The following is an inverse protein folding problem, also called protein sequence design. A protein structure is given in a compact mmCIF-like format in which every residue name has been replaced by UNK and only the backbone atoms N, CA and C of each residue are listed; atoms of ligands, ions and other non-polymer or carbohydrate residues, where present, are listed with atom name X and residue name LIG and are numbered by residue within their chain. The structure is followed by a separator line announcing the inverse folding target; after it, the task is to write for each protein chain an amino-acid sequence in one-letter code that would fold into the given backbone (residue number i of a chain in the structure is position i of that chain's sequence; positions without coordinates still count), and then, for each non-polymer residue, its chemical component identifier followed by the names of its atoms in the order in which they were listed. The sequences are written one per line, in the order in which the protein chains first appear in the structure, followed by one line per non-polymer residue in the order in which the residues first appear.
data_IF_250320428696
#
_entry.id   IF_250320428696
#
_cell.length_a   1.000
_cell.length_b   1.000
_cell.length_c   1.000
_cell.angle_alpha   90.00
_cell.angle_beta   90.00
_cell.angle_gamma   90.00
#
_symmetry.space_group_name_H-M   'P 1'
#
loop_
_entity.id
_entity.type
_entity.pdbx_description
1 polymer ?
#
# COMPACT_ATOMS: atom_id res chain seq x y z
N UNK A 1 -26.19 7.38 21.60
CA UNK A 1 -25.43 8.40 21.86
C UNK A 1 -24.67 8.14 22.97
N UNK A 2 -23.90 7.07 22.85
CA UNK A 2 -22.59 6.70 23.96
C UNK A 2 -21.78 5.96 23.22
N UNK A 3 -21.07 6.02 22.03
CA UNK A 3 -20.14 5.96 21.38
C UNK A 3 -18.48 6.81 21.49
N UNK A 4 -18.73 7.84 21.43
CA UNK A 4 -17.41 8.84 21.18
C UNK A 4 -16.45 9.03 22.19
N UNK A 5 -16.31 7.80 23.10
CA UNK A 5 -15.43 8.09 24.36
C UNK A 5 -14.36 6.74 24.64
N UNK A 6 -14.09 6.37 23.08
CA UNK A 6 -13.26 5.04 23.13
C UNK A 6 -11.87 5.68 22.46
N UNK A 7 -11.69 6.81 22.02
CA UNK A 7 -9.95 7.41 21.43
C UNK A 7 -9.54 7.95 22.46
N UNK A 8 -9.79 8.51 23.42
CA UNK A 8 -9.48 9.32 24.08
C UNK A 8 -8.35 8.41 25.53
N UNK A 9 -8.26 7.07 25.62
CA UNK A 9 -7.47 6.60 25.92
C UNK A 9 -6.03 5.67 25.86
N UNK A 10 -5.34 6.25 24.77
CA UNK A 10 -4.60 5.85 24.51
C UNK A 10 -3.00 6.67 25.19
N UNK A 11 -3.47 8.21 25.90
CA UNK A 11 -2.43 8.73 26.05
C UNK A 11 -2.33 9.14 27.21
N UNK A 12 -3.08 8.55 28.33
CA UNK A 12 -2.57 8.09 29.77
C UNK A 12 -1.95 7.56 30.94
N UNK A 13 -0.54 7.60 30.35
CA UNK A 13 0.35 6.82 31.34
C UNK A 13 0.32 7.04 32.77
N UNK A 14 -0.53 6.66 33.26
CA UNK A 14 -1.13 6.30 34.84
C UNK A 14 -0.27 5.10 35.40
N UNK A 15 1.21 6.48 36.04
CA UNK A 15 2.62 5.78 37.06
C UNK A 15 1.65 5.61 38.19
N UNK A 16 1.72 3.82 38.83
CA UNK A 16 1.85 3.30 39.77
C UNK A 16 2.78 2.09 40.42
N UNK A 17 3.82 2.42 40.77
CA UNK A 17 4.51 1.65 41.04
C UNK A 17 4.18 0.25 41.83
N UNK A 18 5.16 -1.08 41.00
CA UNK A 18 5.80 -1.80 42.42
C UNK A 18 6.40 -2.15 41.64
N UNK A 19 7.07 -2.46 43.10
CA UNK A 19 8.59 -2.86 43.24
C UNK A 19 8.32 -4.37 43.45
N UNK A 20 9.05 -4.95 42.42
CA UNK A 20 9.39 -6.49 42.53
C UNK A 20 11.14 -6.74 41.98
N UNK A 21 11.62 -7.29 42.63
CA UNK A 21 13.35 -7.81 42.68
C UNK A 21 13.20 -9.06 41.77
N UNK A 22 13.43 -8.94 40.60
CA UNK A 22 14.35 -10.44 40.39
C UNK A 22 15.32 -10.31 39.93
N UNK A 23 16.39 -11.08 40.66
CA UNK A 23 17.60 -11.18 40.37
C UNK A 23 18.24 -11.72 39.18
N UNK A 24 19.38 -11.37 38.85
CA UNK A 24 19.96 -12.47 37.75
C UNK A 24 20.89 -13.35 37.57
N UNK A 25 20.55 -14.28 37.30
CA UNK A 25 20.95 -15.92 36.75
C UNK A 25 21.48 -16.34 35.57
N UNK A 26 22.27 -17.04 35.26
CA UNK A 26 23.34 -16.53 34.37
C UNK A 26 23.57 -17.32 33.34
N UNK A 27 24.01 -16.71 31.85
CA UNK A 27 25.34 -17.38 31.07
C UNK A 27 25.14 -18.46 30.35
N UNK A 28 24.60 -18.93 29.40
CA UNK A 28 24.93 -20.44 28.71
C UNK A 28 25.32 -19.89 27.07
N UNK A 29 26.67 -20.01 26.70
CA UNK A 29 27.32 -19.89 25.73
C UNK A 29 26.65 -20.77 24.82
N UNK A 30 26.95 -19.98 23.36
CA UNK A 30 27.46 -20.59 21.95
C UNK A 30 26.69 -21.77 21.20
N UNK A 31 26.47 -22.37 20.38
CA UNK A 31 27.39 -22.70 19.00
C UNK A 31 26.75 -22.04 18.34
N UNK A 32 27.31 -21.97 17.08
CA UNK A 32 27.08 -21.63 15.74
C UNK A 32 27.58 -23.13 14.88
N UNK A 33 26.16 -23.37 14.25
CA UNK A 33 26.75 -24.32 13.16
C UNK A 33 25.60 -23.45 11.53
N UNK A 34 26.75 -23.08 10.64
CA UNK A 34 26.10 -22.70 9.46
C UNK A 34 26.42 -23.63 8.35
N UNK A 35 24.80 -24.13 7.98
CA UNK A 35 24.78 -25.30 7.03
C UNK A 35 23.85 -24.27 5.89
N UNK A 36 24.82 -24.29 4.57
CA UNK A 36 24.60 -23.29 3.25
C UNK A 36 24.28 -24.84 2.24
N UNK A 37 22.85 -24.41 1.97
CA UNK A 37 22.44 -26.09 0.69
C UNK A 37 21.73 -25.58 0.18
N UNK A 38 22.02 -24.83 -1.19
CA UNK A 38 21.65 -24.44 -2.27
C UNK A 38 21.32 -25.52 -3.26
N UNK A 39 19.79 -25.55 -3.18
CA UNK A 39 19.48 -26.55 -4.18
C UNK A 39 18.54 -25.42 -5.02
N UNK A 40 18.93 -25.52 -6.76
CA UNK A 40 18.16 -24.71 -7.59
C UNK A 40 17.69 -25.67 -8.35
N UNK A 41 16.37 -25.12 -8.19
CA UNK A 41 15.32 -26.36 -8.86
C UNK A 41 14.56 -24.87 -9.93
N UNK A 42 14.99 -24.75 -11.17
CA UNK A 42 14.20 -24.38 -12.42
C UNK A 42 13.13 -25.15 -13.03
N UNK A 43 11.64 -24.65 -12.93
CA UNK A 43 10.92 -24.28 -14.40
C UNK A 43 9.50 -24.13 -13.87
N UNK A 44 8.63 -23.33 -14.84
CA UNK A 44 9.04 -22.31 -16.41
C UNK A 44 7.97 -22.04 -16.00
N UNK A 45 7.34 -20.79 -16.26
CA UNK A 45 6.79 -20.10 -17.26
C UNK A 45 5.24 -20.24 -17.02
N UNK A 46 4.55 -19.20 -17.06
CA UNK A 46 2.91 -18.74 -17.72
C UNK A 46 2.27 -17.37 -16.84
N UNK A 47 2.64 -16.93 -17.61
CA UNK A 47 2.02 -15.28 -17.77
C UNK A 47 2.73 -14.51 -18.37
N UNK A 48 2.88 -14.55 -19.89
CA UNK A 48 2.50 -13.36 -20.97
C UNK A 48 1.17 -13.06 -21.37
N UNK A 49 0.91 -11.89 -20.76
CA UNK A 49 0.68 -10.34 -21.00
C UNK A 49 0.90 -8.67 -20.02
N UNK A 50 1.60 -8.55 -20.01
CA UNK A 50 1.86 -7.05 -19.50
C UNK A 50 3.15 -6.48 -20.49
N UNK A 51 3.11 -5.23 -20.81
CA UNK A 51 4.60 -4.19 -20.87
C UNK A 51 4.67 -3.41 -19.72
N UNK A 52 5.54 -4.16 -18.97
CA UNK A 52 6.27 -3.59 -18.10
C UNK A 52 7.62 -4.35 -17.39
N UNK A 53 8.98 -4.29 -17.01
CA UNK A 53 9.72 -5.04 -16.84
C UNK A 53 9.73 -6.31 -16.28
N UNK A 54 10.32 -7.60 -16.09
CA UNK A 54 10.24 -8.29 -15.54
C UNK A 54 11.65 -8.36 -15.12
N UNK A 55 12.55 -9.55 -14.12
CA UNK A 55 13.40 -9.32 -13.64
C UNK A 55 14.60 -8.61 -14.75
N UNK A 56 15.22 -7.24 -14.14
CA UNK A 56 16.51 -6.40 -14.79
C UNK A 56 17.36 -7.16 -14.81
N UNK A 57 18.15 -7.59 -15.95
CA UNK A 57 19.55 -7.61 -15.64
C UNK A 57 20.50 -7.64 -15.18
N UNK A 58 21.34 -8.58 -13.91
CA UNK A 58 22.20 -7.23 -13.10
C UNK A 58 22.97 -6.94 -13.74
N UNK A 59 23.41 -5.41 -13.63
CA UNK A 59 23.43 -4.66 -12.55
C UNK A 59 22.01 -3.98 -12.81
N UNK A 60 21.27 -3.99 -13.24
CA UNK A 60 20.48 -2.95 -13.58
C UNK A 60 18.81 -3.13 -12.49
N UNK A 61 18.36 -1.34 -12.75
CA UNK A 61 16.90 -1.75 -11.75
C UNK A 61 15.54 -1.79 -13.19
N UNK A 62 14.47 -2.13 -11.99
CA UNK A 62 13.23 -1.56 -13.01
C UNK A 62 12.79 -0.20 -12.40
N UNK A 63 12.56 0.49 -13.24
CA UNK A 63 12.02 1.68 -12.72
C UNK A 63 11.27 2.33 -14.35
N UNK A 64 9.62 2.37 -13.60
CA UNK A 64 8.15 3.04 -14.07
C UNK A 64 8.36 2.09 -15.72
N UNK A 65 8.34 0.71 -15.63
CA UNK A 65 8.11 -0.55 -16.10
C UNK A 65 9.19 -0.67 -17.40
N UNK A 66 10.56 -0.32 -17.04
CA UNK A 66 12.09 -0.33 -18.22
C UNK A 66 13.09 -0.61 -16.92
N UNK A 67 13.81 -1.58 -17.72
CA UNK A 67 15.53 -1.54 -17.29
C UNK A 67 15.52 -0.47 -17.43
N UNK A 68 16.57 -0.03 -16.50
CA UNK A 68 17.72 1.43 -16.44
C UNK A 68 18.91 0.67 -15.89
N UNK A 69 19.90 0.29 -17.19
CA UNK A 69 21.16 0.09 -16.66
C UNK A 69 22.42 0.70 -16.14
N UNK A 70 22.97 0.84 -15.49
CA UNK A 70 24.01 1.60 -14.87
C UNK A 70 24.54 2.57 -15.65
N UNK A 71 25.48 3.39 -15.98
CA UNK A 71 26.03 4.45 -16.95
C UNK A 71 27.31 3.58 -16.86
N UNK A 72 27.74 3.31 -18.06
CA UNK A 72 29.21 2.68 -18.41
C UNK A 72 30.39 3.26 -17.93
N UNK A 73 29.92 4.72 -17.70
CA UNK A 73 30.65 5.70 -16.94
C UNK A 73 30.17 6.23 -16.26
N UNK A 74 30.13 6.79 -15.22
CA UNK A 74 29.80 7.68 -13.57
C UNK A 74 30.53 7.13 -12.47
N UNK A 75 30.10 8.57 -11.51
CA UNK A 75 30.74 8.57 -10.45
C UNK A 75 30.08 7.22 -9.51
N UNK A 76 31.11 6.59 -8.71
CA UNK A 76 30.66 5.51 -7.34
C UNK A 76 29.99 6.62 -6.83
N UNK A 77 27.99 6.29 -6.32
CA UNK A 77 27.42 6.61 -5.51
C UNK A 77 26.99 5.14 -4.86
N UNK A 78 26.58 6.25 -3.13
CA UNK A 78 25.39 4.93 -2.50
C UNK A 78 24.61 5.44 -2.13
N UNK A 79 24.23 6.73 -2.47
CA UNK A 79 23.11 7.75 -2.73
C UNK A 79 22.96 8.78 -3.51
N UNK A 80 21.98 9.04 -4.04
CA UNK A 80 21.34 10.20 -5.51
C UNK A 80 22.35 11.35 -4.89
N UNK A 81 22.47 12.21 -3.45
CA UNK A 81 22.90 13.34 -3.52
C UNK A 81 24.76 13.39 -3.56
N UNK A 82 24.74 12.26 -3.78
CA UNK A 82 26.78 12.05 -4.34
C UNK A 82 27.02 11.93 -5.61
N UNK A 83 25.87 12.55 -6.73
CA UNK A 83 25.88 12.13 -7.54
C UNK A 83 25.83 13.96 -8.15
N UNK A 84 26.49 14.28 -9.95
CA UNK A 84 25.84 15.96 -10.05
C UNK A 84 24.33 16.23 -10.43
N UNK A 85 23.82 17.27 -10.14
CA UNK A 85 22.67 17.71 -10.67
C UNK A 85 22.20 17.44 -12.02
N UNK A 86 20.97 16.36 -11.83
CA UNK A 86 20.51 15.98 -13.05
C UNK A 86 20.88 14.67 -13.12
N UNK A 87 21.39 13.68 -12.32
CA UNK A 87 21.85 12.32 -11.90
C UNK A 87 21.06 11.19 -10.80
N UNK A 88 20.91 10.68 -10.64
CA UNK A 88 20.52 9.00 -9.73
C UNK A 88 21.52 7.73 -9.61
N UNK A 89 21.43 7.79 -8.30
CA UNK A 89 22.48 6.84 -8.07
C UNK A 89 21.60 5.31 -8.11
N UNK A 90 22.08 4.93 -9.16
CA UNK A 90 21.24 3.51 -9.86
C UNK A 90 22.42 2.48 -9.78
N UNK A 91 22.42 1.53 -8.47
CA UNK A 91 23.26 0.38 -8.94
C UNK A 91 24.86 0.46 -8.55
N UNK A 92 25.29 1.48 -7.56
CA UNK A 92 26.11 2.15 -7.48
C UNK A 92 26.83 3.16 -8.17
N UNK A 93 26.05 3.54 -9.39
CA UNK A 93 26.71 4.32 -10.83
C UNK A 93 25.83 5.72 -10.52
N UNK A 94 26.09 6.95 -10.54
CA UNK A 94 25.59 7.84 -11.02
C UNK A 94 25.08 7.83 -12.29
N UNK A 95 23.94 7.97 -12.93
CA UNK A 95 23.17 7.75 -13.75
C UNK A 95 22.07 8.88 -14.20
N UNK A 96 22.14 9.09 -15.46
CA UNK A 96 21.21 10.37 -15.46
C UNK A 96 19.64 10.27 -15.13
N UNK A 97 19.31 11.53 -14.78
CA UNK A 97 18.04 11.41 -13.87
C UNK A 97 17.00 11.64 -15.14
N UNK A 98 16.48 10.29 -15.35
CA UNK A 98 14.88 10.24 -16.14
C UNK A 98 14.18 11.26 -16.08
N UNK A 99 13.66 12.07 -15.19
CA UNK A 99 13.29 12.75 -14.94
C UNK A 99 13.15 14.58 -15.15
N UNK A 100 14.75 14.43 -15.78
CA UNK A 100 15.37 16.01 -15.93
C UNK A 100 15.61 16.10 -17.28
N UNK A 101 16.16 14.73 -17.92
CA UNK A 101 17.14 15.13 -19.65
C UNK A 101 16.45 14.18 -19.83
N UNK A 102 16.20 14.03 -21.46
CA UNK A 102 15.25 13.42 -23.09
C UNK A 102 16.41 12.26 -23.24
N UNK A 103 16.97 12.17 -22.52
CA UNK A 103 18.38 10.49 -22.83
C UNK A 103 18.11 9.65 -22.25
N UNK A 104 16.89 9.23 -21.47
CA UNK A 104 15.98 8.10 -21.02
C UNK A 104 15.46 7.15 -21.66
N UNK A 105 15.60 5.94 -21.97
CA UNK A 105 14.37 5.08 -22.58
C UNK A 105 12.97 4.85 -22.11
N UNK A 106 12.31 5.35 -23.18
CA UNK A 106 10.66 4.87 -22.93
C UNK A 106 9.86 3.75 -23.69
N UNK A 107 8.40 3.10 -22.97
CA UNK A 107 8.14 2.04 -23.96
C UNK A 107 7.06 2.81 -24.13
N UNK A 108 6.57 3.70 -23.80
CA UNK A 108 5.18 4.62 -24.29
C UNK A 108 5.43 5.92 -24.23
N UNK A 109 4.84 6.86 -24.75
CA UNK A 109 4.42 8.71 -24.15
C UNK A 109 4.18 8.95 -22.63
N UNK A 110 3.39 7.78 -21.81
CA UNK A 110 3.31 8.39 -20.54
C UNK A 110 4.29 8.13 -19.56
N UNK A 111 5.13 7.45 -19.82
CA UNK A 111 6.78 7.79 -20.01
C UNK A 111 7.93 8.80 -19.60
N UNK A 112 7.25 9.79 -20.54
CA UNK A 112 7.88 10.63 -20.84
C UNK A 112 7.23 12.02 -19.95
N UNK A 113 8.23 12.84 -19.92
CA UNK A 113 8.02 14.11 -19.19
C UNK A 113 7.16 14.99 -20.05
N UNK A 114 6.12 15.98 -19.90
CA UNK A 114 5.22 16.66 -20.67
C UNK A 114 5.94 17.44 -21.71
N UNK A 115 5.82 17.24 -22.65
CA UNK A 115 6.70 18.23 -24.01
C UNK A 115 7.65 16.50 -24.83
N UNK A 116 7.29 15.79 -24.49
CA UNK A 116 8.66 14.75 -24.98
C UNK A 116 7.26 13.03 -25.29
N UNK A 117 7.75 12.94 -26.21
CA UNK A 117 7.46 11.45 -26.95
C UNK A 117 8.37 10.37 -26.62
N UNK A 118 7.70 9.47 -26.58
CA UNK A 118 8.47 8.19 -26.68
C UNK A 118 8.89 7.76 -28.17
N UNK A 119 10.04 7.98 -28.84
CA UNK A 119 10.13 7.74 -30.17
C UNK A 119 11.36 6.79 -30.12
N UNK A 120 11.35 5.51 -30.47
CA UNK A 120 12.47 4.46 -30.87
C UNK A 120 12.73 4.55 -29.34
N UNK A 121 11.79 4.18 -28.23
CA UNK A 121 12.33 4.11 -27.09
C UNK A 121 13.31 4.96 -26.58
N UNK A 122 13.01 6.31 -26.69
CA UNK A 122 13.50 7.07 -26.15
C UNK A 122 12.97 8.62 -25.54
N UNK A 123 12.84 9.18 -24.81
CA UNK A 123 12.26 10.28 -24.68
C UNK A 123 12.62 11.55 -25.49
N UNK A 124 12.03 12.07 -26.88
CA UNK A 124 12.51 12.94 -27.67
C UNK A 124 11.43 14.09 -27.92
N UNK A 125 11.86 14.91 -27.62
CA UNK A 125 11.15 16.58 -28.22
C UNK A 125 9.75 15.95 -28.86
N UNK A 126 8.29 16.41 -28.53
CA UNK A 126 7.40 15.95 -29.30
C UNK A 126 8.01 17.29 -30.84
N UNK A 127 7.82 16.64 -31.64
CA UNK A 127 7.97 17.78 -32.97
C UNK A 127 6.70 17.67 -33.41
N UNK A 128 5.56 17.42 -33.29
CA UNK A 128 3.95 17.84 -33.48
C UNK A 128 3.51 18.75 -33.91
N UNK A 129 3.23 19.52 -34.20
CA UNK A 129 2.62 20.71 -34.80
C UNK A 129 1.85 21.45 -33.71
N UNK A 130 2.58 22.23 -32.63
CA UNK A 130 2.03 22.84 -31.56
C UNK A 130 2.02 21.94 -30.39
N UNK A 131 3.29 21.20 -30.13
CA UNK A 131 3.89 20.69 -29.28
C UNK A 131 4.89 21.88 -28.57
N UNK A 132 5.27 21.89 -27.73
CA UNK A 132 6.42 22.76 -26.87
C UNK A 132 6.77 22.04 -25.39
N UNK A 133 7.67 22.41 -25.21
CA UNK A 133 8.43 22.24 -23.33
C UNK A 133 8.93 23.37 -22.67
N UNK A 134 8.44 24.91 -23.51
CA UNK A 134 8.82 25.36 -22.70
C UNK A 134 7.93 27.12 -23.90
N UNK A 135 7.46 28.05 -23.01
CA UNK A 135 6.64 29.02 -23.70
C UNK A 135 7.58 29.60 -24.75
N UNK A 136 9.08 29.67 -24.62
CA UNK A 136 9.51 30.62 -25.39
C UNK A 136 9.83 29.96 -27.09
N UNK A 137 9.22 28.38 -27.11
CA UNK A 137 9.09 27.58 -28.18
C UNK A 137 7.20 27.86 -28.70
N UNK A 138 6.45 28.62 -28.25
CA UNK A 138 5.37 28.68 -28.77
C UNK A 138 5.16 29.70 -29.38
N UNK A 139 4.53 30.36 -30.86
CA UNK A 139 3.80 31.23 -30.88
C UNK A 139 3.70 32.50 -30.51
N UNK A 140 4.17 34.07 -31.16
CA UNK A 140 4.30 34.92 -29.62
C UNK A 140 2.73 35.12 -29.58
N UNK A 141 2.64 35.00 -28.04
CA UNK A 141 1.22 35.28 -27.25
C UNK A 141 0.78 33.70 -26.55
N UNK A 142 1.39 32.83 -27.54
CA UNK A 142 0.81 31.26 -26.47
C UNK A 142 1.46 30.83 -25.62
N UNK A 143 1.41 30.37 -24.77
CA UNK A 143 2.17 29.62 -23.56
C UNK A 143 1.69 28.10 -23.99
N UNK A 144 2.96 27.36 -23.31
CA UNK A 144 3.01 26.29 -23.21
C UNK A 144 2.39 25.35 -21.81
N UNK A 145 1.39 24.48 -22.53
CA UNK A 145 0.43 23.99 -21.29
C UNK A 145 0.09 22.66 -21.78
N UNK A 146 0.92 21.49 -21.11
CA UNK A 146 0.50 19.95 -20.95
C UNK A 146 1.54 19.39 -22.14
N UNK A 147 2.54 20.58 -23.25
CA UNK A 147 2.75 19.96 -24.19
C UNK A 147 2.45 20.41 -25.16
N UNK A 148 1.23 21.37 -25.15
CA UNK A 148 0.53 21.70 -25.88
C UNK A 148 0.41 23.43 -26.12
N UNK A 149 1.24 24.35 -27.33
CA UNK A 149 0.82 25.33 -27.47
C UNK A 149 -0.33 26.33 -27.56
N UNK A 150 -0.81 26.51 -26.26
CA UNK A 150 -2.32 27.24 -26.40
C UNK A 150 -2.40 28.76 -26.47
N UNK A 151 -3.14 29.14 -27.74
CA UNK A 151 -3.44 30.57 -27.65
C UNK A 151 -3.64 31.41 -26.24
N UNK A 152 -3.27 32.15 -25.94
CA UNK A 152 -3.23 32.94 -24.83
C UNK A 152 -4.84 33.28 -24.07
N UNK A 153 -4.84 31.80 -23.35
CA UNK A 153 -6.62 32.40 -23.15
C UNK A 153 -6.37 33.71 -22.53
N UNK A 154 -7.60 34.68 -22.13
CA UNK A 154 -7.99 35.26 -21.53
C UNK A 154 -7.85 34.76 -19.83
N UNK A 155 -6.59 34.27 -19.25
CA UNK A 155 -6.02 33.98 -17.76
C UNK A 155 -7.38 34.48 -17.06
N UNK A 156 -8.13 34.24 -16.30
CA UNK A 156 -8.88 34.63 -15.92
C UNK A 156 -8.27 35.06 -14.07
N UNK A 157 -7.07 34.07 -13.61
CA UNK A 157 -6.43 34.37 -12.85
C UNK A 157 -4.75 34.81 -13.68
N UNK A 158 -4.20 35.91 -13.33
CA UNK A 158 -2.93 35.78 -14.03
C UNK A 158 -1.81 35.73 -12.26
N UNK A 159 -0.73 35.26 -12.45
CA UNK A 159 0.11 35.47 -11.02
C UNK A 159 -0.44 35.20 -9.76
N UNK A 160 -1.54 34.40 -9.31
CA UNK A 160 -1.82 34.08 -8.39
C UNK A 160 -0.70 34.05 -6.83
N UNK A 161 -1.10 34.43 -5.97
CA UNK A 161 -0.48 34.60 -4.68
C UNK A 161 -0.69 33.41 -3.59
N UNK A 162 0.27 31.50 -4.29
CA UNK A 162 -0.42 30.47 -3.52
C UNK A 162 0.98 30.07 -2.36
N UNK A 163 1.45 30.96 -1.86
CA UNK A 163 2.66 31.23 -0.91
C UNK A 163 2.41 31.14 0.57
N UNK A 164 2.56 30.21 1.37
CA UNK A 164 2.20 29.89 2.72
C UNK A 164 1.85 28.56 3.30
N UNK A 165 1.19 28.44 4.44
CA UNK A 165 0.81 27.13 4.43
C UNK A 165 -0.83 26.74 4.14
N UNK A 166 -1.14 25.57 3.09
CA UNK A 166 -1.98 25.18 3.47
C UNK A 166 -2.89 23.66 4.11
N UNK A 167 -3.77 23.61 4.86
CA UNK A 167 -4.41 22.94 4.99
C UNK A 167 -5.30 21.92 4.16
N UNK A 168 -4.98 20.98 3.93
CA UNK A 168 -5.35 19.68 2.97
C UNK A 168 -5.64 18.32 3.01
N UNK A 169 -7.07 18.25 2.93
CA UNK A 169 -8.06 17.27 2.92
C UNK A 169 -7.64 16.11 1.69
N UNK A 170 -7.29 14.99 1.62
CA UNK A 170 -7.04 14.41 0.62
C UNK A 170 -7.96 13.12 0.60
N UNK A 171 -8.75 12.66 -0.64
CA UNK A 171 -9.22 11.35 -0.48
C UNK A 171 -8.57 10.75 -1.52
N UNK A 172 -7.69 9.33 -1.22
CA UNK A 172 -7.55 8.67 -2.18
C UNK A 172 -7.77 7.13 -2.39
N UNK A 173 -7.78 6.77 -3.46
CA UNK A 173 -8.49 5.24 -4.01
C UNK A 173 -7.35 4.49 -4.28
N UNK A 174 -6.78 4.13 -3.07
CA UNK A 174 -5.77 3.12 -3.20
C UNK A 174 -6.02 1.89 -3.98
N UNK A 175 -7.31 1.64 -3.10
CA UNK A 175 -7.85 0.08 -4.17
C UNK A 175 -7.39 0.00 -5.73
N UNK A 176 -7.74 1.10 -6.47
CA UNK A 176 -7.39 1.14 -8.04
C UNK A 176 -5.75 0.68 -8.13
N UNK A 177 -5.05 0.87 -7.29
CA UNK A 177 -3.43 0.20 -7.37
C UNK A 177 -3.26 -0.65 -6.39
N UNK A 178 -4.08 -1.95 -5.64
CA UNK A 178 -3.82 -2.47 -4.92
C UNK A 178 -4.38 -3.98 -5.76
N UNK A 179 -5.44 -3.84 -6.74
CA UNK A 179 -6.21 -5.10 -6.93
C UNK A 179 -5.27 -6.48 -7.05
N UNK A 180 -4.17 -6.84 -7.51
CA UNK A 180 -3.47 -8.12 -7.23
C UNK A 180 -2.71 -8.57 -6.09
N UNK A 181 -2.41 -7.51 -5.15
CA UNK A 181 -2.17 -7.84 -3.95
C UNK A 181 -3.68 -8.21 -2.70
N UNK A 182 -4.48 -7.57 -2.76
CA UNK A 182 -5.86 -7.84 -2.34
C UNK A 182 -6.43 -9.07 -2.61
N UNK A 183 -6.40 -9.25 -3.76
CA UNK A 183 -6.92 -10.72 -4.23
C UNK A 183 -6.41 -11.95 -3.72
N UNK A 184 -4.90 -11.46 -4.11
CA UNK A 184 -4.03 -12.95 -3.17
C UNK A 184 -4.54 -12.58 -1.77
N UNK A 185 -4.46 -11.82 -0.95
CA UNK A 185 -4.62 -11.51 0.45
C UNK A 185 -6.08 -11.65 0.71
N UNK A 186 -6.78 -11.93 -0.06
CA UNK A 186 -8.03 -12.03 -0.05
C UNK A 186 -8.61 -13.55 -0.11
N UNK A 187 -8.03 -14.31 -1.27
CA UNK A 187 -7.81 -15.76 -1.48
C UNK A 187 -7.49 -16.35 -0.34
N UNK A 188 -6.06 -15.59 0.03
CA UNK A 188 -5.33 -16.43 1.58
C UNK A 188 -6.56 -16.47 2.66
N UNK A 189 -7.22 -15.67 3.47
CA UNK A 189 -7.91 -15.37 4.09
C UNK A 189 -8.99 -15.77 3.70
N UNK A 190 -9.89 -16.08 2.64
CA UNK A 190 -11.29 -16.94 2.24
C UNK A 190 -11.13 -18.48 2.33
N UNK A 191 -9.99 -19.52 2.15
CA UNK A 191 -10.29 -20.56 2.15
C UNK A 191 -10.92 -21.17 3.51
N UNK A 192 -10.72 -21.06 4.22
CA UNK A 192 -11.81 -21.35 5.68
C UNK A 192 -12.49 -20.81 5.66
N UNK A 193 -12.70 -19.54 5.17
CA UNK A 193 -14.24 -19.06 5.72
C UNK A 193 -15.34 -19.61 4.29
N UNK A 194 -14.83 -20.08 3.28
CA UNK A 194 -15.39 -20.39 1.80
C UNK A 194 -16.31 -21.40 2.51
N UNK A 195 -15.17 -22.62 2.94
CA UNK A 195 -15.54 -23.62 3.71
C UNK A 195 -16.63 -24.17 4.97
N UNK A 196 -16.52 -22.65 5.65
CA UNK A 196 -17.51 -22.23 6.81
C UNK A 196 -18.98 -21.97 6.23
N UNK A 197 -18.62 -20.77 4.99
CA UNK A 197 -20.19 -20.45 4.22
C UNK A 197 -20.63 -21.48 3.33
N UNK A 198 -20.10 -22.49 3.63
CA UNK A 198 -20.80 -23.74 2.61
C UNK A 198 -20.53 -23.29 0.98
N UNK A 199 -19.48 -22.68 0.58
CA UNK A 199 -19.20 -22.42 -0.66
C UNK A 199 -18.06 -23.04 -0.83
N UNK A 200 -17.15 -23.70 -0.24
CA UNK A 200 -15.95 -24.89 -0.47
C UNK A 200 -16.63 -25.84 -0.20
N UNK A 201 -16.81 -27.22 -0.51
CA UNK A 201 -16.95 -28.72 0.21
C UNK A 201 -16.04 -29.09 0.90
N UNK A 202 -14.72 -28.52 0.12
CA UNK A 202 -13.50 -29.00 0.76
C UNK A 202 -12.81 -27.93 1.48
N UNK A 203 -12.65 -28.52 2.45
CA UNK A 203 -11.04 -27.73 3.96
C UNK A 203 -9.89 -27.45 3.35
N UNK A 204 -9.30 -28.30 2.16
CA UNK A 204 -8.42 -28.75 2.33
C UNK A 204 -7.41 -29.42 3.13
N UNK A 205 -7.82 -30.52 3.87
CA UNK A 205 -7.59 -31.43 5.13
C UNK A 205 -6.89 -32.94 4.17
N UNK A 206 -7.22 -33.03 2.83
CA UNK A 206 -6.20 -33.95 2.01
C UNK A 206 -6.63 -35.65 2.88
N UNK A 207 -7.47 -35.84 3.27
CA UNK A 207 -8.17 -36.73 4.17
C UNK A 207 -8.66 -38.11 3.64
N UNK A 208 -7.95 -39.00 2.95
CA UNK A 208 -8.67 -40.12 2.15
C UNK A 208 -9.52 -40.99 1.99
N UNK A 209 -10.38 -41.05 3.09
CA UNK A 209 -10.93 -42.24 3.62
C UNK A 209 -12.37 -42.05 4.07
N UNK A 210 -12.93 -40.44 4.13
CA UNK A 210 -14.14 -39.36 4.82
C UNK A 210 -14.42 -38.76 5.41
N UNK A 211 -13.88 -37.95 3.73
CA UNK A 211 -14.01 -36.76 4.01
C UNK A 211 -15.30 -36.36 3.64
N UNK A 212 -16.51 -36.75 2.96
CA UNK A 212 -17.59 -36.25 3.02
C UNK A 212 -18.69 -35.79 4.43
N UNK A 213 -18.47 -37.39 4.78
CA UNK A 213 -19.65 -37.49 5.79
C UNK A 213 -18.63 -36.97 7.38
N UNK A 214 -17.32 -36.31 7.44
CA UNK A 214 -16.98 -35.54 8.09
C UNK A 214 -16.92 -34.17 8.38
N UNK A 215 -16.76 -34.01 6.98
CA UNK A 215 -16.96 -32.46 6.61
C UNK A 215 -18.51 -31.76 6.75
N UNK A 216 -19.62 -32.88 6.64
CA UNK A 216 -21.07 -32.73 7.16
C UNK A 216 -21.09 -32.37 8.21
N UNK A 217 -20.37 -33.06 9.46
CA UNK A 217 -20.48 -33.20 10.28
C UNK A 217 -19.69 -31.96 11.36
N UNK A 218 -18.82 -31.87 10.96
CA UNK A 218 -17.65 -30.30 11.12
C UNK A 218 -18.70 -28.93 10.62
N UNK A 219 -19.41 -29.43 9.47
CA UNK A 219 -20.16 -27.94 8.90
C UNK A 219 -21.00 -28.18 10.02
N UNK A 220 -22.14 -29.48 10.41
CA UNK A 220 -23.07 -28.56 11.16
C UNK A 220 -22.62 -28.03 12.45
N UNK A 221 -21.82 -29.01 13.38
CA UNK A 221 -20.94 -28.58 14.11
C UNK A 221 -20.64 -26.43 14.46
N UNK A 222 -19.96 -26.22 13.27
CA UNK A 222 -19.63 -25.28 13.39
C UNK A 222 -20.68 -23.93 12.96
N UNK A 223 -21.80 -24.29 12.26
CA UNK A 223 -23.14 -23.80 12.51
C UNK A 223 -23.19 -23.20 13.37
N UNK A 224 -23.31 -23.67 15.17
CA UNK A 224 -23.78 -24.06 15.89
C UNK A 224 -22.79 -23.36 17.04
N UNK A 225 -21.58 -23.40 16.52
CA UNK A 225 -20.59 -23.21 18.02
C UNK A 225 -19.72 -21.96 17.50
N UNK A 226 -19.79 -22.00 16.00
CA UNK A 226 -18.40 -20.52 15.88
C UNK A 226 -18.93 -19.03 16.72
N UNK A 227 -17.39 -18.78 17.50
CA UNK A 227 -18.04 -17.74 18.09
C UNK A 227 -18.18 -16.44 17.37
N UNK A 228 -19.10 -15.54 18.05
CA UNK A 228 -19.51 -14.11 17.11
C UNK A 228 -19.10 -12.79 16.61
N UNK A 229 -17.58 -13.14 17.70
CA UNK A 229 -16.13 -12.40 17.07
C UNK A 229 -15.66 -12.85 15.60
N UNK A 230 -15.54 -14.21 15.76
CA UNK A 230 -15.49 -14.97 14.23
C UNK A 230 -15.85 -14.85 13.31
N UNK A 231 -17.72 -14.70 13.21
CA UNK A 231 -18.16 -14.36 12.23
C UNK A 231 -18.13 -12.84 11.87
N UNK A 232 -18.33 -11.87 13.16
CA UNK A 232 -17.52 -9.98 12.73
C UNK A 232 -16.40 -10.25 12.04
N UNK A 233 -15.18 -11.02 12.40
CA UNK A 233 -14.39 -11.42 12.33
C UNK A 233 -13.78 -11.81 10.61
N UNK A 234 -14.34 -12.40 10.29
CA UNK A 234 -14.42 -13.04 8.69
C UNK A 234 -15.67 -11.58 7.98
N UNK A 235 -16.46 -10.93 8.66
CA UNK A 235 -17.07 -10.02 7.73
C UNK A 235 -16.50 -9.10 7.79
N UNK A 236 -15.79 -8.55 8.44
CA UNK A 236 -14.60 -7.61 8.91
C UNK A 236 -13.15 -7.59 7.73
N UNK A 237 -12.90 -8.91 7.85
CA UNK A 237 -12.22 -8.77 6.54
C UNK A 237 -12.09 -8.99 5.19
N UNK A 238 -13.72 -9.41 5.03
CA UNK A 238 -14.28 -9.31 3.38
C UNK A 238 -14.46 -7.38 3.37
N UNK A 239 -15.09 -6.91 4.09
CA UNK A 239 -15.61 -5.50 4.15
C UNK A 239 -13.99 -4.78 4.15
N UNK A 240 -12.78 -5.22 4.17
CA UNK A 240 -11.31 -4.42 3.81
C UNK A 240 -10.99 -3.91 2.54
N UNK A 241 -11.91 -4.77 1.11
CA UNK A 241 -11.99 -4.25 -0.27
C UNK A 241 -12.76 -3.22 0.13
N UNK A 242 -13.98 -2.89 0.62
CA UNK A 242 -14.70 -1.61 0.81
C UNK A 242 -13.48 -0.11 1.45
N UNK A 243 -12.99 -0.66 2.60
CA UNK A 243 -12.68 -0.20 3.78
C UNK A 243 -11.02 0.46 2.36
N UNK A 244 -10.50 -0.43 1.94
CA UNK A 244 -9.34 0.50 0.93
C UNK A 244 -9.87 1.07 -0.09
N UNK A 245 -11.10 1.34 -0.81
CA UNK A 245 -11.35 1.65 -1.25
C UNK A 245 -10.93 3.74 -1.57
N UNK A 246 -11.07 3.71 -0.24
CA UNK A 246 -10.86 5.14 0.40
C UNK A 246 -10.03 5.60 1.24
N UNK A 247 -8.96 5.76 1.37
CA UNK A 247 -8.27 6.73 2.28
C UNK A 247 -8.42 8.02 2.22
N UNK A 248 -9.05 8.50 3.53
CA UNK A 248 -8.90 9.99 3.83
C UNK A 248 -7.04 10.08 4.60
N UNK A 249 -6.94 11.69 4.03
CA UNK A 249 -5.51 11.84 4.50
C UNK A 249 -5.72 13.33 4.63
N UNK A 250 -5.46 13.72 5.90
CA UNK A 250 -5.60 15.47 6.58
C UNK A 250 -3.63 15.43 6.58
N UNK A 251 -3.30 16.59 6.02
CA UNK A 251 -2.11 16.86 5.88
C UNK A 251 -2.10 18.11 5.46
N UNK A 252 -0.75 18.93 5.47
CA UNK A 252 -0.14 20.54 5.21
C UNK A 252 0.27 20.56 4.36
N UNK A 253 0.40 21.61 3.33
CA UNK A 253 1.20 22.07 2.56
C UNK A 253 2.12 23.22 2.95
N UNK A 254 3.39 23.46 3.08
CA UNK A 254 4.15 24.94 3.04
C UNK A 254 4.25 25.12 1.68
N UNK A 255 3.99 26.02 0.47
CA UNK A 255 4.19 26.75 -0.14
C UNK A 255 5.49 27.67 0.14
N UNK A 256 6.33 27.89 -0.65
CA UNK A 256 7.21 29.07 -1.18
C UNK A 256 7.18 29.53 -2.79
N UNK A 257 6.88 30.39 -3.08
CA UNK A 257 6.93 31.37 -4.32
C UNK A 257 8.75 31.30 -4.55
N UNK A 258 8.97 30.40 -5.69
CA UNK A 258 10.47 30.66 -6.30
C UNK A 258 10.80 31.39 -7.26
N UNK A 259 9.58 31.29 -8.27
CA UNK A 259 9.45 32.47 -9.31
C UNK A 259 7.99 32.95 -9.18
N UNK A 260 7.78 33.97 -10.54
CA UNK A 260 6.24 34.08 -10.66
C UNK A 260 5.72 32.52 -11.29
N UNK A 261 4.26 32.76 -10.51
CA UNK A 261 3.90 31.22 -11.22
C UNK A 261 4.42 29.83 -10.39
N UNK A 262 5.92 29.82 -10.04
CA UNK A 262 6.17 28.75 -9.84
C UNK A 262 6.28 28.87 -7.70
N UNK A 263 6.15 27.30 -7.58
CA UNK A 263 6.66 27.54 -5.96
C UNK A 263 7.27 26.35 -5.42
N UNK A 264 7.99 25.85 -4.96
CA UNK A 264 8.06 24.71 -3.97
C UNK A 264 7.49 24.65 -2.68
N UNK A 265 7.11 23.39 -2.43
CA UNK A 265 6.04 22.91 -1.46
C UNK A 265 6.84 21.78 -0.63
N UNK A 266 6.49 21.80 0.94
CA UNK A 266 6.38 20.54 1.83
C UNK A 266 5.37 19.90 2.03
N UNK A 267 5.04 18.89 1.70
CA UNK A 267 3.75 18.02 2.66
C UNK A 267 4.36 17.07 3.56
N UNK A 268 3.22 17.54 4.62
CA UNK A 268 3.21 16.56 6.25
C UNK A 268 1.76 15.96 6.09
N UNK A 269 2.01 14.79 6.30
CA UNK A 269 0.86 14.24 6.95
C UNK A 269 0.66 14.29 8.18
N UNK A 270 -0.66 14.84 8.92
CA UNK A 270 -1.04 14.92 10.09
C UNK A 270 -1.86 13.63 10.70
N UNK A 271 -2.74 13.14 9.67
CA UNK A 271 -3.61 11.99 9.78
C UNK A 271 -3.74 11.22 8.85
N UNK A 272 -4.26 9.79 8.92
CA UNK A 272 -5.25 8.97 8.15
C UNK A 272 -6.68 8.57 8.73
N UNK A 273 -7.43 8.29 7.83
CA UNK A 273 -8.82 7.98 8.40
C UNK A 273 -9.46 6.95 7.11
N UNK A 274 -10.65 5.95 7.12
CA UNK A 274 -10.80 5.30 6.61
C UNK A 274 -12.38 5.09 7.34
N UNK A 275 -13.45 4.76 6.35
CA UNK A 275 -15.04 4.58 6.99
C UNK A 275 -14.74 2.79 7.07
N UNK A 276 -15.16 2.67 7.98
CA UNK A 276 -15.59 0.48 8.10
C UNK A 276 -17.00 1.39 8.99
N UNK A 277 -17.73 0.36 8.01
CA UNK A 277 -19.93 0.48 8.42
C UNK A 277 -20.45 1.45 8.72
N UNK A 278 -19.66 2.77 8.30
CA UNK A 278 -20.29 4.08 8.10
C UNK A 278 -19.63 4.79 9.44
N UNK A 279 -19.12 4.30 9.99
CA UNK A 279 -17.83 5.06 11.12
C UNK A 279 -16.43 5.40 10.29
N UNK A 280 -15.96 6.97 10.88
CA UNK A 280 -14.95 6.76 10.29
C UNK A 280 -13.72 6.14 11.41
N UNK A 281 -12.79 5.73 11.08
CA UNK A 281 -11.96 5.22 11.93
C UNK A 281 -10.37 6.52 11.21
N UNK A 282 -9.98 6.67 12.23
CA UNK A 282 -8.72 8.32 12.28
C UNK A 282 -7.46 7.15 13.40
N UNK A 283 -6.38 7.67 12.78
CA UNK A 283 -5.26 7.03 12.97
C UNK A 283 -3.92 8.40 13.04
N UNK A 284 -3.35 8.73 14.10
CA UNK A 284 -1.99 9.34 13.85
C UNK A 284 -0.31 8.63 13.76
N UNK A 285 0.55 9.78 13.16
CA UNK A 285 1.46 8.94 13.35
C UNK A 285 2.60 8.08 14.63
N UNK A 286 1.74 8.61 15.47
CA UNK A 286 1.86 7.80 17.05
C UNK A 286 1.33 6.54 17.21
N UNK A 287 -0.07 6.56 16.46
CA UNK A 287 -0.56 4.94 16.23
C UNK A 287 -0.40 3.88 15.73
N UNK A 288 0.32 4.08 14.45
CA UNK A 288 0.64 3.35 13.46
C UNK A 288 2.29 2.76 13.96
N UNK A 289 2.46 1.66 14.17
CA UNK A 289 3.54 1.25 14.47
C UNK A 289 4.47 1.43 13.30
N UNK A 290 5.47 1.72 13.15
CA UNK A 290 6.73 1.52 12.28
C UNK A 290 6.35 2.97 11.26
N UNK A 291 5.49 3.74 11.50
CA UNK A 291 4.91 5.07 10.75
C UNK A 291 6.10 5.70 10.42
N UNK A 292 6.38 5.82 9.22
CA UNK A 292 7.46 6.84 8.63
C UNK A 292 6.86 6.98 6.97
N UNK A 293 6.58 8.58 7.49
CA UNK A 293 6.27 9.55 6.44
C UNK A 293 7.06 10.16 6.38
N UNK A 294 7.92 10.15 5.29
CA UNK A 294 8.66 11.72 4.53
C UNK A 294 8.29 11.82 3.03
N UNK A 295 7.98 13.15 2.59
CA UNK A 295 7.44 13.54 1.60
C UNK A 295 8.85 14.17 1.02
N UNK A 296 9.05 13.80 -0.15
CA UNK A 296 9.88 14.53 -0.67
C UNK A 296 9.22 16.27 -0.75
N UNK A 297 10.38 17.53 -0.93
CA UNK A 297 10.03 18.36 -1.49
C UNK A 297 9.28 18.29 -2.81
N UNK A 298 8.29 19.21 -3.19
CA UNK A 298 7.43 19.03 -4.74
C UNK A 298 7.69 20.26 -4.81
N UNK A 299 7.58 20.15 -6.52
CA UNK A 299 7.62 21.66 -7.33
C UNK A 299 6.36 22.12 -7.47
N UNK A 300 6.05 23.15 -7.83
CA UNK A 300 4.24 23.41 -8.54
C UNK A 300 4.35 24.81 -8.96
N UNK A 301 3.08 24.70 -10.06
CA UNK A 301 3.26 25.96 -10.78
C UNK A 301 1.63 26.26 -10.90
N UNK A 302 1.48 27.48 -11.55
CA UNK A 302 0.13 27.87 -11.58
C UNK A 302 -0.08 28.72 -12.68
N UNK A 303 -0.48 27.73 -13.88
CA UNK A 303 -0.96 28.16 -15.27
C UNK A 303 -2.04 28.84 -15.41
N UNK A 304 -2.24 30.06 -16.22
CA UNK A 304 -3.58 30.01 -16.53
C UNK A 304 -4.66 29.50 -15.34
N UNK A 305 -4.64 29.83 -14.50
CA UNK A 305 -6.11 29.88 -13.41
C UNK A 305 -5.60 28.53 -12.88
N UNK A 306 -5.31 27.47 -13.04
CA UNK A 306 -5.17 26.15 -12.64
C UNK A 306 -3.64 25.76 -12.20
N UNK A 307 -3.48 25.51 -10.44
CA UNK A 307 -2.52 24.95 -10.13
C UNK A 307 -2.15 23.48 -10.20
N UNK A 308 -0.82 23.51 -10.50
CA UNK A 308 -0.30 22.09 -10.87
C UNK A 308 0.89 21.59 -9.85
N UNK A 309 0.58 20.54 -8.72
CA UNK A 309 1.36 19.94 -7.93
C UNK A 309 2.31 18.87 -8.77
N UNK A 310 3.71 19.05 -9.26
CA UNK A 310 4.39 18.31 -9.41
C UNK A 310 4.87 17.22 -9.13
N UNK A 311 5.41 15.93 -10.13
CA UNK A 311 5.38 14.56 -9.17
C UNK A 311 6.27 14.51 -8.21
N UNK A 312 5.59 14.17 -7.19
CA UNK A 312 6.63 13.91 -6.19
C UNK A 312 6.48 12.50 -5.31
N UNK A 313 7.21 11.91 -4.88
CA UNK A 313 7.39 10.56 -3.88
C UNK A 313 7.19 11.05 -2.24
N UNK A 314 6.02 10.93 -1.73
CA UNK A 314 6.00 10.29 -0.09
C UNK A 314 6.46 8.72 0.07
N UNK A 315 7.34 8.59 1.09
CA UNK A 315 8.12 7.74 1.60
C UNK A 315 7.58 7.26 2.66
N UNK A 316 6.16 6.94 2.35
CA UNK A 316 5.00 6.42 3.28
C UNK A 316 5.32 4.99 3.40
N UNK A 317 4.97 4.66 4.64
CA UNK A 317 5.58 3.17 5.22
C UNK A 317 3.82 2.66 4.86
N UNK A 318 3.23 2.26 3.30
CA UNK A 318 1.95 2.39 3.43
C UNK A 318 1.38 0.95 3.66
N UNK A 319 2.83 -0.19 3.75
CA UNK A 319 2.54 -1.39 3.87
C UNK A 319 1.98 -1.07 6.36
N UNK A 320 2.84 -0.18 6.69
CA UNK A 320 2.65 0.36 8.22
C UNK A 320 0.79 0.56 7.59
N UNK A 321 0.62 1.31 7.10
CA UNK A 321 -0.78 1.60 7.39
C UNK A 321 -1.81 0.37 6.82
N UNK A 322 -1.46 -0.39 6.09
CA UNK A 322 -2.32 -1.83 5.88
C UNK A 322 -2.52 -2.50 6.98
N UNK A 323 -0.98 -2.96 7.73
CA UNK A 323 -0.83 -3.70 8.69
C UNK A 323 -1.94 -3.02 9.52
N UNK A 324 -1.67 -1.80 10.14
CA UNK A 324 -2.28 -1.33 11.19
C UNK A 324 -3.87 -0.99 10.73
N UNK A 325 -4.15 -0.86 9.77
CA UNK A 325 -5.81 -0.63 9.30
C UNK A 325 -6.30 -2.48 9.68
N UNK A 326 -5.66 -3.55 9.14
CA UNK A 326 -5.84 -4.76 9.47
C UNK A 326 -6.27 -4.43 11.14
N UNK A 327 -5.30 -4.67 11.74
CA UNK A 327 -5.07 -4.50 13.25
C UNK A 327 -6.35 -4.12 13.62
N UNK A 328 -6.28 -2.96 13.49
CA UNK A 328 -7.78 -1.72 13.84
C UNK A 328 -9.40 -2.49 13.50
N UNK A 329 -9.10 -3.21 12.55
CA UNK A 329 -10.53 -4.07 11.54
C UNK A 329 -10.62 -5.25 12.73
N UNK A 330 -9.73 -5.85 12.63
CA UNK A 330 -9.47 -6.91 13.66
C UNK A 330 -10.06 -6.61 15.57
N UNK A 331 -9.23 -5.39 15.70
CA UNK A 331 -9.62 -4.86 17.24
C UNK A 331 -10.89 -4.41 17.18
N UNK A 332 -11.53 -4.31 15.89
CA UNK A 332 -13.11 -3.45 16.27
C UNK A 332 -14.46 -4.71 16.04
N UNK A 333 -13.44 -5.51 15.13
CA UNK A 333 -14.47 -6.78 14.73
C UNK A 333 -14.86 -7.92 15.98
N UNK A 334 -13.53 -7.88 17.29
CA UNK A 334 -12.99 -8.85 18.03
C UNK A 334 -13.84 -8.61 19.61
N UNK A 335 -14.45 -7.07 19.47
CA UNK A 335 -14.50 -6.04 20.75
C UNK A 335 -13.37 -5.81 21.40
N UNK A 336 -12.48 -5.97 21.13
CA UNK A 336 -11.25 -5.53 21.55
C UNK A 336 -10.40 -6.42 22.05
N UNK A 337 -10.97 -7.93 21.72
CA UNK A 337 -10.50 -9.52 22.39
C UNK A 337 -9.26 -9.74 21.64
N UNK A 338 -8.82 -9.03 19.97
CA UNK A 338 -7.17 -9.37 19.98
C UNK A 338 -7.05 -8.14 19.30
N UNK A 339 -5.62 -7.77 19.48
CA UNK A 339 -4.95 -6.62 19.04
C UNK A 339 -4.34 -6.95 17.48
N UNK A 340 -4.19 -7.87 17.08
CA UNK A 340 -3.86 -7.83 15.51
C UNK A 340 -4.18 -9.12 14.81
N UNK A 341 -4.31 -9.03 13.73
CA UNK A 341 -4.43 -10.48 12.88
C UNK A 341 -4.26 -11.75 13.44
N UNK A 342 -2.54 -11.40 13.54
CA UNK A 342 -2.19 -13.12 13.96
C UNK A 342 -3.07 -13.83 15.56
N UNK A 343 -3.11 -12.59 16.22
CA UNK A 343 -3.12 -13.22 17.81
C UNK A 343 -4.85 -13.58 17.26
N UNK A 344 -5.87 -13.16 16.73
CA UNK A 344 -7.08 -13.40 16.68
C UNK A 344 -6.56 -14.97 15.70
N UNK A 345 -6.07 -15.19 14.50
CA UNK A 345 -6.45 -16.02 13.81
C UNK A 345 -5.72 -17.12 14.46
N UNK A 346 -4.61 -17.31 15.44
CA UNK A 346 -4.31 -18.70 16.05
C UNK A 346 -4.97 -18.57 17.02
N UNK A 347 -5.74 -17.82 18.21
CA UNK A 347 -7.11 -18.62 18.34
C UNK A 347 -8.15 -19.13 17.97
N UNK A 348 -8.48 -18.81 16.43
CA UNK A 348 -9.28 -19.05 16.20
C UNK A 348 -8.98 -20.78 15.53
N UNK A 349 -7.78 -20.72 15.37
CA UNK A 349 -7.40 -22.58 14.97
C UNK A 349 -7.25 -23.33 15.84
N UNK A 350 -6.87 -23.40 17.19
CA UNK A 350 -7.23 -23.91 18.17
C UNK A 350 -8.19 -24.32 18.78
N UNK A 351 -9.25 -23.33 18.66
CA UNK A 351 -11.03 -23.63 18.91
C UNK A 351 -10.95 -24.49 18.32
N UNK A 352 -11.18 -23.96 16.52
CA UNK A 352 -11.58 -24.47 15.44
C UNK A 352 -11.48 -26.25 15.25
N UNK A 353 -10.09 -26.05 15.29
CA UNK A 353 -9.54 -28.05 14.99
C UNK A 353 -10.02 -28.45 16.24
N UNK A 354 -9.72 -28.29 17.86
CA UNK A 354 -10.50 -28.82 19.01
C UNK A 354 -11.65 -29.22 18.54
N UNK A 355 -12.35 -28.40 18.41
CA UNK A 355 -14.25 -28.39 18.08
C UNK A 355 -14.36 -29.47 16.67
N UNK A 356 -13.82 -29.20 15.86
CA UNK A 356 -13.30 -29.92 14.09
C UNK A 356 -13.45 -31.67 14.61
N UNK A 357 -12.20 -31.66 15.53
CA UNK A 357 -12.01 -32.99 16.08
C UNK A 357 -12.82 -33.29 16.78
N UNK A 358 -13.08 -33.00 17.68
CA UNK A 358 -14.27 -33.40 18.64
C UNK A 358 -15.73 -33.87 18.00
N UNK A 359 -15.82 -33.31 17.03
CA UNK A 359 -17.23 -33.69 16.11
C UNK A 359 -17.14 -34.74 15.18
N UNK A 360 -15.93 -34.46 14.47
CA UNK A 360 -15.52 -36.06 13.94
C UNK A 360 -15.35 -37.43 14.57
N UNK A 361 -14.65 -37.25 16.07
CA UNK A 361 -15.24 -38.35 16.71
C UNK A 361 -16.51 -38.55 17.34
N UNK A 362 -17.00 -37.92 17.33
CA UNK A 362 -18.30 -38.13 18.12
C UNK A 362 -19.03 -38.87 17.08
N UNK A 363 -19.12 -38.35 15.58
CA UNK A 363 -19.67 -39.15 14.84
C UNK A 363 -19.03 -40.59 14.34
N UNK A 364 -17.47 -40.79 14.69
CA UNK A 364 -17.10 -41.97 14.56
C UNK A 364 -17.38 -42.73 15.35
N UNK A 365 -17.61 -42.36 16.91
CA UNK A 365 -18.21 -43.77 17.94
C UNK A 365 -19.60 -43.75 17.60
N UNK A 366 -20.44 -43.14 17.25
CA UNK A 366 -21.58 -43.10 16.81
C UNK A 366 -22.12 -44.39 15.47
N UNK A 367 -20.91 -44.66 14.91
CA UNK A 367 -21.09 -45.30 13.81
C UNK A 367 -20.39 -46.50 14.12
N UNK A 368 -19.56 -47.09 14.96
CA UNK A 368 -18.47 -47.93 16.23
C UNK A 368 -17.29 -47.84 15.30
N UNK A 369 -16.80 -46.47 14.98
CA UNK A 369 -15.49 -46.36 14.45
C UNK A 369 -14.19 -46.62 15.28
N UNK A 370 -13.12 -46.12 14.70
CA UNK A 370 -11.79 -46.42 15.92
C UNK A 370 -12.10 -44.50 16.08
N UNK A 371 -11.12 -44.04 17.50
CA UNK A 371 -10.78 -42.79 17.66
C UNK A 371 -9.60 -41.86 16.26
N UNK A 372 -10.84 -40.93 16.06
CA UNK A 372 -10.09 -40.15 15.13
C UNK A 372 -9.42 -38.52 15.73
N UNK A 373 -9.94 -38.17 16.71
CA UNK A 373 -9.33 -37.31 17.21
C UNK A 373 -8.34 -36.45 16.82
N UNK A 374 -7.61 -37.11 17.41
CA UNK A 374 -5.96 -36.98 17.08
C UNK A 374 -5.69 -36.50 15.45
N UNK A 375 -5.89 -37.39 14.92
CA UNK A 375 -5.72 -37.27 13.27
C UNK A 375 -6.46 -36.20 12.55
N UNK A 376 -8.08 -36.16 13.07
CA UNK A 376 -8.49 -34.79 12.66
C UNK A 376 -7.72 -33.59 12.78
N UNK A 377 -7.54 -33.37 14.39
CA UNK A 377 -7.09 -31.79 14.78
C UNK A 377 -5.71 -31.97 14.31
N UNK A 378 -4.53 -32.78 14.77
CA UNK A 378 -3.63 -32.54 13.66
C UNK A 378 -3.74 -32.29 12.13
N UNK A 379 -4.70 -32.93 11.31
CA UNK A 379 -4.50 -32.50 9.59
C UNK A 379 -4.84 -31.02 9.85
N UNK A 380 -6.26 -30.85 10.86
CA UNK A 380 -6.72 -29.18 10.80
C UNK A 380 -5.55 -28.58 11.15
N UNK A 381 -4.82 -29.03 11.87
CA UNK A 381 -3.68 -27.64 13.01
C UNK A 381 -2.94 -27.74 11.26
N UNK A 382 -2.49 -28.61 10.65
CA UNK A 382 -1.93 -28.05 9.80
C UNK A 382 -2.38 -27.32 8.59
N UNK A 383 -3.21 -28.02 7.99
CA UNK A 383 -4.17 -26.95 6.97
C UNK A 383 -3.93 -25.35 7.43
N UNK A 384 -4.98 -25.09 8.32
CA UNK A 384 -4.70 -23.63 8.82
C UNK A 384 -3.89 -23.05 9.11
N UNK A 385 -2.91 -23.68 9.79
CA UNK A 385 -1.56 -22.60 9.88
C UNK A 385 -0.92 -22.62 7.96
N UNK A 386 -0.99 -23.22 7.30
CA UNK A 386 -0.82 -23.02 6.08
C UNK A 386 -1.76 -21.91 5.88
N UNK A 387 -2.49 -21.54 5.85
CA UNK A 387 -3.75 -20.29 5.53
C UNK A 387 -3.31 -19.10 6.19
N UNK A 388 -2.87 -19.39 7.08
CA UNK A 388 -2.02 -18.08 8.33
C UNK A 388 -0.99 -17.38 8.34
N UNK A 389 -0.31 -18.64 7.70
CA UNK A 389 1.18 -18.17 7.47
C UNK A 389 0.95 -17.23 6.10
N UNK A 390 -0.01 -17.99 4.78
CA UNK A 390 0.13 -17.01 3.48
C UNK A 390 -0.61 -15.64 3.57
N UNK A 391 -1.88 -16.11 4.81
CA UNK A 391 -2.16 -14.19 4.83
C UNK A 391 -1.34 -13.71 5.63
N UNK A 392 0.00 -14.05 6.51
CA UNK A 392 0.46 -13.05 7.25
C UNK A 392 1.56 -12.45 6.51
N UNK A 393 1.88 -13.68 5.83
CA UNK A 393 2.91 -13.52 4.66
C UNK A 393 2.53 -12.05 3.50
N UNK A 394 1.34 -12.25 3.30
CA UNK A 394 0.72 -11.40 1.92
C UNK A 394 0.68 -10.18 2.82
N UNK A 395 0.47 -9.85 4.03
CA UNK A 395 0.46 -8.45 4.97
C UNK A 395 2.24 -8.07 5.08
N UNK A 396 2.72 -8.82 5.21
CA UNK A 396 4.62 -8.60 5.13
C UNK A 396 4.57 -8.16 3.84
N UNK A 397 4.76 -8.95 2.59
CA UNK A 397 4.87 -9.08 1.50
C UNK A 397 4.76 -7.19 0.98
N UNK A 398 3.42 -7.07 1.55
CA UNK A 398 2.51 -5.67 1.33
C UNK A 398 3.59 -4.66 2.14
N UNK A 399 4.06 -4.92 3.24
CA UNK A 399 4.84 -3.81 3.79
C UNK A 399 6.29 -3.84 3.48
N UNK A 400 6.58 -4.57 2.25
CA UNK A 400 7.99 -4.83 1.84
C UNK A 400 8.14 -3.78 0.56
N UNK A 401 6.81 -4.83 -0.59
CA UNK A 401 6.77 -4.28 -2.30
C UNK A 401 6.19 -2.50 -2.06
N UNK A 402 5.49 -2.24 -0.92
CA UNK A 402 4.41 -0.68 -1.16
C UNK A 402 5.27 0.45 -0.21
N UNK A 403 6.21 0.62 -0.65
CA UNK A 403 6.82 2.14 0.03
C UNK A 403 6.66 3.27 -0.73
N UNK A 404 7.02 3.20 -1.68
CA UNK A 404 6.99 4.46 -2.47
C UNK A 404 5.19 4.71 -3.08
N UNK A 405 4.97 5.49 -2.16
CA UNK A 405 3.53 6.46 -2.86
C UNK A 405 3.89 7.79 -3.60
N UNK A 406 3.85 7.81 -5.19
CA UNK A 406 3.91 8.82 -6.03
C UNK A 406 2.65 9.65 -5.89
N UNK A 407 2.82 10.99 -6.18
CA UNK A 407 1.65 11.91 -6.18
C UNK A 407 1.89 13.00 -7.06
N UNK A 408 0.60 13.48 -8.55
CA UNK A 408 0.92 14.41 -8.93
C UNK A 408 -0.35 14.78 -8.70
N UNK A 409 -0.60 16.51 -9.11
CA UNK A 409 -2.10 17.47 -8.54
C UNK A 409 -2.07 18.14 -9.31
N UNK A 410 -3.87 18.25 -9.73
CA UNK A 410 -4.55 19.86 -9.95
C UNK A 410 -5.62 20.10 -9.68
N UNK A 411 -5.36 20.98 -9.43
CA UNK A 411 -6.95 22.13 -8.72
C UNK A 411 -6.65 23.50 -9.60
N UNK A 412 -8.45 24.38 -10.00
CA UNK A 412 -8.94 25.46 -10.64
C UNK A 412 -8.08 26.46 -9.29
N UNK A 413 -7.66 27.39 -9.77
CA UNK A 413 -7.48 28.83 -9.13
C UNK A 413 -7.97 29.57 -9.32
N UNK A 414 -9.15 29.77 -8.19
CA UNK A 414 -11.01 30.47 -8.20
C UNK A 414 -10.21 32.34 -8.00
N UNK A 415 -9.48 32.75 -7.29
CA UNK A 415 -8.82 33.77 -7.04
C UNK A 415 -6.93 33.77 -6.36
N UNK A 416 -6.34 34.76 -6.05
CA UNK A 416 -5.21 35.24 -5.97
C UNK A 416 -4.69 33.93 -4.43
N UNK A 417 -5.71 33.14 -3.71
CA UNK A 417 -5.20 32.66 -2.64
C UNK A 417 -6.51 31.68 -2.04
N UNK A 418 -7.20 31.44 -3.45
CA UNK A 418 -8.20 30.05 -2.91
C UNK A 418 -7.97 29.00 -4.16
N UNK A 419 -7.86 28.08 -4.23
CA UNK A 419 -7.82 26.73 -4.56
C UNK A 419 -9.80 26.17 -4.92
N UNK A 420 -9.99 25.86 -6.09
CA UNK A 420 -11.18 24.75 -6.06
C UNK A 420 -10.73 23.35 -5.63
N UNK A 421 -11.61 22.17 -5.71
CA UNK A 421 -11.06 20.96 -5.12
C UNK A 421 -10.40 20.48 -6.24
N UNK A 422 -9.66 19.94 -5.90
CA UNK A 422 -8.13 19.29 -6.73
C UNK A 422 -8.68 18.16 -7.15
N UNK A 423 -7.50 17.24 -8.42
CA UNK A 423 -7.74 15.68 -8.23
C UNK A 423 -5.98 15.39 -7.97
N UNK A 424 -5.88 14.05 -7.50
CA UNK A 424 -4.62 13.66 -7.51
C UNK A 424 -4.94 12.39 -8.54
N UNK A 425 -3.77 12.41 -9.40
CA UNK A 425 -3.11 11.20 -9.96
C UNK A 425 -1.80 10.27 -8.84
N UNK A 426 -1.73 9.04 -8.49
CA UNK A 426 -0.49 8.62 -7.89
C UNK A 426 -0.49 7.17 -8.60
N UNK A 427 0.56 6.62 -8.18
CA UNK A 427 0.98 5.37 -8.17
C UNK A 427 1.52 4.92 -6.59
N UNK A 428 1.29 3.86 -6.64
CA UNK A 428 1.53 2.80 -5.62
C UNK A 428 1.74 1.47 -6.44
N UNK A 429 3.09 0.54 -5.76
CA UNK A 429 3.42 -0.43 -5.89
C UNK A 429 3.71 -0.82 -7.50
N UNK A 430 3.69 0.27 -8.39
CA UNK A 430 3.82 0.18 -9.65
C UNK A 430 2.43 0.24 -10.81
N UNK A 431 1.31 0.46 -9.81
CA UNK A 431 -0.11 0.66 -10.02
C UNK A 431 -0.53 2.35 -10.23
N UNK A 432 -1.38 2.57 -10.74
CA UNK A 432 -2.13 3.74 -10.92
C UNK A 432 -3.42 3.90 -10.37
N UNK A 433 -3.88 5.15 -9.31
CA UNK A 433 -4.93 5.51 -8.79
C UNK A 433 -5.20 6.90 -8.57
N UNK A 434 -6.53 7.21 -8.30
CA UNK A 434 -6.57 8.61 -8.38
C UNK A 434 -7.31 9.08 -7.16
N UNK A 435 -7.08 9.81 -6.97
CA UNK A 435 -8.08 10.57 -5.76
C UNK A 435 -8.28 12.62 -6.15
N UNK A 436 -8.93 12.75 -4.77
CA UNK A 436 -9.80 14.15 -5.21
C UNK A 436 -8.85 15.02 -3.35
N UNK A 437 -8.45 16.26 -3.45
CA UNK A 437 -8.51 17.21 -2.58
C UNK A 437 -8.98 18.33 -2.70
N UNK A 438 -8.95 18.93 -1.36
CA UNK A 438 -9.43 20.27 -0.74
C UNK A 438 -8.32 21.01 -0.21
N UNK A 439 -7.83 22.03 -0.46
CA UNK A 439 -6.44 22.69 -0.05
C UNK A 439 -7.58 23.84 0.60
N UNK A 440 -6.99 24.49 2.21
CA UNK A 440 -7.93 25.71 2.25
C UNK A 440 -6.11 26.45 2.72
N UNK A 441 -6.15 27.53 2.84
CA UNK A 441 -4.83 28.70 3.29
C UNK A 441 -5.39 28.82 5.09
N UNK A 442 -3.92 28.42 5.32
CA UNK A 442 -4.29 28.84 6.92
C UNK A 442 -4.10 30.01 7.73
#
# INVERSE_FOLDING_TARGET
MRLCTVISLLASGCSAGFGGSVQPGPDADADADADADADADADADGDADRPGCGVCPAPGECRDGMCLEPAEGGELCEFDDECEDGELCIAGRCTPDCRIDASCGCANNDACRHGFVCQAGQCVPDEGEGACIADDECPAGDACIDGECVPPVECGVVDPNLDGTWDVASELRLREALPGWLDGFLSAVSGPFRFLAGQSDDLGLDIPIIEDLIEDAVRDWAEDNIPPWAMDLMAAIADLNDILSTMQVEHHWDLDATALDEYRGQDTWDSIAFTYRGEEVQGSPEDILGWQVESDPFDARAVCGVFYVDRHDVDAAIGAIIAWLVDTVVYIATDGEYENLAAALFQFEGWFCEGAAGAANDLSEQLDGPDVYGIVQAACDAALAEYIDRALEAINDAMLEMTILRLQGRADVVDRDTLDPGQWMGTLGGSDFTGDFVATRR
#
